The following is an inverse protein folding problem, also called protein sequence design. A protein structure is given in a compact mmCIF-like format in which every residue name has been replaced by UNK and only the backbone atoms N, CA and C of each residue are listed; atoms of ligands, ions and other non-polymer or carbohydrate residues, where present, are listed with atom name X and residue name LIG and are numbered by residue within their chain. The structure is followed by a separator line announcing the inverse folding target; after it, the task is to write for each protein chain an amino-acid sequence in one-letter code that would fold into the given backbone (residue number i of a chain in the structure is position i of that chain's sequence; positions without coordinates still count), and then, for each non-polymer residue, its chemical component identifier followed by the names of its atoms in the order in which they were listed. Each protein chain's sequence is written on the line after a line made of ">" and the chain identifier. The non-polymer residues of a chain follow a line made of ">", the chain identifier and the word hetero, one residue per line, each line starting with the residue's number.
data_IF_437803276890
#
_entry.id   IF_437803276890
#
_cell.length_a   1.000
_cell.length_b   1.000
_cell.length_c   1.000
_cell.angle_alpha   90.00
_cell.angle_beta   90.00
_cell.angle_gamma   90.00
#
_symmetry.space_group_name_H-M   'P 1'
#
loop_
_entity.id
_entity.type
_entity.pdbx_description
1 polymer ?
#
# COMPACT_ATOMS: atom_id res chain seq x y z
N UNK A 1 -28.43 -1.75 12.84
CA UNK A 1 -28.85 -1.40 14.41
C UNK A 1 -28.43 -0.04 14.31
N UNK A 2 -29.24 1.06 14.43
CA UNK A 2 -28.18 2.82 14.94
C UNK A 2 -28.51 2.65 16.40
N UNK A 3 -27.29 2.82 16.61
CA UNK A 3 -26.52 3.26 18.27
C UNK A 3 -27.57 4.41 18.87
N UNK A 4 -28.25 4.69 19.84
CA UNK A 4 -29.08 5.69 20.75
C UNK A 4 -27.76 6.81 20.30
N UNK A 5 -28.45 7.83 20.33
CA UNK A 5 -27.31 9.23 20.21
C UNK A 5 -26.63 9.70 21.92
N UNK A 6 -25.49 9.70 21.49
CA UNK A 6 -24.49 9.59 22.94
C UNK A 6 -24.17 8.83 23.53
N UNK A 7 -23.57 7.96 23.18
CA UNK A 7 -23.06 6.52 23.55
C UNK A 7 -22.49 6.07 22.86
N UNK A 8 -20.90 6.87 22.42
CA UNK A 8 -20.15 6.31 21.93
C UNK A 8 -19.34 5.13 22.51
N UNK A 9 -19.34 4.31 23.43
CA UNK A 9 -18.55 2.89 23.98
C UNK A 9 -19.89 1.93 23.15
N UNK A 10 -20.61 2.29 22.49
CA UNK A 10 -21.52 1.20 22.16
C UNK A 10 -20.85 1.05 20.79
N UNK A 11 -20.43 1.54 19.86
CA UNK A 11 -20.31 1.74 18.48
C UNK A 11 -18.56 0.81 18.72
N UNK A 12 -18.65 -0.51 18.69
CA UNK A 12 -17.00 -1.11 18.33
C UNK A 12 -16.35 -0.62 16.90
N UNK A 13 -17.29 -0.34 16.03
CA UNK A 13 -16.62 0.25 15.08
C UNK A 13 -15.62 1.67 15.43
N UNK A 14 -15.94 2.52 16.17
CA UNK A 14 -15.12 3.59 16.57
C UNK A 14 -13.48 3.06 16.86
N UNK A 15 -13.43 2.11 18.14
CA UNK A 15 -12.27 1.34 18.05
C UNK A 15 -11.85 0.86 17.47
N UNK A 16 -12.65 0.32 16.03
CA UNK A 16 -11.53 -0.11 14.76
C UNK A 16 -11.19 0.97 14.23
N UNK A 17 -11.66 2.11 13.81
CA UNK A 17 -11.54 3.09 12.99
C UNK A 17 -9.92 3.61 13.49
N UNK A 18 -10.20 3.74 15.26
CA UNK A 18 -9.38 4.44 16.40
C UNK A 18 -8.02 3.63 15.66
N UNK A 19 -7.49 1.93 15.87
CA UNK A 19 -6.61 1.34 15.68
C UNK A 19 -5.81 1.49 14.31
N UNK A 20 -7.09 1.23 13.50
CA UNK A 20 -6.55 1.14 12.33
C UNK A 20 -6.00 2.61 11.97
N UNK A 21 -6.42 4.21 11.91
CA UNK A 21 -5.75 5.52 11.79
C UNK A 21 -4.65 5.47 12.46
N UNK A 22 -4.34 4.47 14.01
CA UNK A 22 -2.85 4.87 14.61
C UNK A 22 -1.85 3.50 13.90
N UNK A 23 -2.09 2.62 13.12
CA UNK A 23 -1.29 1.91 12.00
C UNK A 23 -0.86 2.57 11.07
N UNK A 24 -1.87 3.21 10.63
CA UNK A 24 -1.32 3.88 9.15
C UNK A 24 -0.84 5.08 9.80
N UNK A 25 -0.84 5.90 10.80
CA UNK A 25 0.06 6.81 11.11
C UNK A 25 1.74 5.93 11.21
N UNK A 26 1.61 4.87 12.06
CA UNK A 26 3.05 4.10 12.18
C UNK A 26 3.79 3.84 11.05
N UNK A 27 2.60 3.15 9.78
CA UNK A 27 3.50 3.03 8.73
C UNK A 27 3.76 3.95 8.18
N UNK A 28 3.32 5.00 7.77
CA UNK A 28 3.29 6.42 7.22
C UNK A 28 5.17 6.83 7.95
N UNK A 29 4.72 6.93 8.98
CA UNK A 29 6.32 7.39 10.03
C UNK A 29 7.87 6.37 9.89
N UNK A 30 7.13 5.31 9.86
CA UNK A 30 8.44 4.16 9.68
C UNK A 30 8.92 4.55 8.13
N UNK A 31 7.79 4.01 7.20
CA UNK A 31 8.45 3.59 5.78
C UNK A 31 8.84 5.25 5.16
N UNK A 32 8.60 6.82 5.49
CA UNK A 32 8.67 8.05 5.11
C UNK A 32 7.68 8.39 4.20
N UNK A 33 6.43 7.46 4.50
CA UNK A 33 5.12 8.11 3.28
C UNK A 33 5.03 9.14 3.16
N UNK A 34 4.86 10.23 1.66
CA UNK A 34 4.32 11.08 1.99
C UNK A 34 2.91 11.48 2.54
N UNK A 35 2.35 12.74 3.30
CA UNK A 35 1.11 12.15 3.75
C UNK A 35 -0.30 11.84 2.30
N UNK A 36 0.63 13.05 1.27
CA UNK A 36 -0.58 12.38 -0.20
C UNK A 36 -0.80 10.99 -0.05
N UNK A 37 -0.43 10.03 0.48
CA UNK A 37 -0.52 8.27 -0.23
C UNK A 37 -1.57 7.76 1.40
N UNK A 38 -1.87 8.84 2.14
CA UNK A 38 -2.99 8.31 3.85
C UNK A 38 -3.61 7.11 2.35
N UNK A 39 -4.38 7.23 2.29
CA UNK A 39 -5.24 6.71 1.75
C UNK A 39 -5.16 5.34 0.66
N UNK A 40 -3.89 4.61 0.10
CA UNK A 40 -3.60 4.06 -0.03
C UNK A 40 -2.70 3.47 1.26
N UNK A 41 -2.16 3.48 2.22
CA UNK A 41 -2.17 3.17 3.41
C UNK A 41 -2.97 2.89 4.13
N UNK A 42 -4.15 3.36 4.01
CA UNK A 42 -5.36 2.86 4.88
C UNK A 42 -6.06 2.01 4.90
N UNK A 43 -5.89 1.86 2.71
CA UNK A 43 -6.45 0.96 2.45
C UNK A 43 -5.32 -0.45 2.16
N UNK A 44 -4.11 -0.64 2.33
CA UNK A 44 -3.38 -1.46 2.69
C UNK A 44 -4.01 -2.30 4.11
N UNK A 45 -3.79 -1.48 5.42
CA UNK A 45 -3.81 -1.74 6.63
C UNK A 45 -5.16 -2.54 6.90
N UNK A 46 -6.31 -1.87 6.27
CA UNK A 46 -7.86 -2.15 6.08
C UNK A 46 -7.88 -4.11 5.72
N UNK A 47 -6.91 -4.04 4.65
CA UNK A 47 -6.78 -5.42 3.48
C UNK A 47 -6.41 -6.21 4.71
N UNK A 48 -5.39 -5.87 5.28
CA UNK A 48 -4.17 -6.67 6.52
C UNK A 48 -5.14 -6.84 7.69
N UNK A 49 -5.85 -5.96 8.05
CA UNK A 49 -6.61 -6.05 9.12
C UNK A 49 -7.85 -7.25 9.11
N UNK A 50 -8.21 -7.56 7.71
CA UNK A 50 -9.40 -8.45 7.47
C UNK A 50 -9.38 -9.51 7.15
N UNK A 51 -8.14 -9.47 6.94
CA UNK A 51 -7.46 -10.76 6.79
C UNK A 51 -6.52 -11.53 8.08
N UNK A 52 -6.25 -10.78 8.70
CA UNK A 52 -5.76 -11.24 10.19
C UNK A 52 -6.38 -11.46 10.86
N UNK A 53 -7.06 -12.87 11.97
CA UNK A 53 -7.47 -13.61 12.71
C UNK A 53 -7.37 -12.46 14.07
N UNK A 54 -8.18 -11.63 14.40
CA UNK A 54 -7.83 -10.85 15.73
C UNK A 54 -8.81 -11.64 16.41
N UNK A 55 -8.74 -11.82 17.88
CA UNK A 55 -8.61 -12.60 19.27
C UNK A 55 -10.14 -11.93 19.66
N UNK A 56 -11.21 -11.82 18.47
CA UNK A 56 -12.20 -11.46 18.72
C UNK A 56 -12.90 -13.10 19.30
N UNK A 57 -13.73 -12.93 19.82
CA UNK A 57 -14.31 -14.65 20.23
C UNK A 57 -15.10 -14.50 19.05
N UNK A 58 -15.58 -13.59 18.73
CA UNK A 58 -17.24 -14.08 17.29
C UNK A 58 -16.62 -14.65 16.06
N UNK A 59 -15.33 -14.32 15.53
CA UNK A 59 -14.78 -14.90 14.84
C UNK A 59 -13.84 -16.31 14.82
N UNK A 60 -14.18 -16.78 15.93
CA UNK A 60 -13.79 -18.56 16.09
C UNK A 60 -12.39 -19.23 15.44
N UNK A 61 -11.41 -18.06 15.50
CA UNK A 61 -9.93 -17.98 15.04
C UNK A 61 -10.17 -18.18 13.27
N UNK A 62 -11.30 -17.66 12.85
CA UNK A 62 -11.07 -17.58 11.14
C UNK A 62 -11.03 -15.87 10.74
N UNK A 63 -10.42 -16.00 9.84
CA UNK A 63 -10.19 -14.45 8.98
C UNK A 63 -12.08 -14.03 8.91
N UNK A 64 -11.81 -12.77 9.36
CA UNK A 64 -13.35 -11.72 9.20
C UNK A 64 -13.20 -11.74 7.72
N UNK A 65 -12.92 -12.06 7.04
CA UNK A 65 -12.97 -11.99 5.14
C UNK A 65 -13.51 -13.33 4.84
N UNK A 66 -13.16 -14.56 5.45
CA UNK A 66 -13.55 -15.91 5.27
C UNK A 66 -14.28 -15.90 5.55
N UNK A 67 -15.11 -15.52 6.61
CA UNK A 67 -16.14 -15.56 7.47
C UNK A 67 -17.69 -15.20 6.89
N UNK A 68 -16.94 -13.78 5.80
CA UNK A 68 -18.13 -13.15 5.36
C UNK A 68 -18.28 -13.81 3.93
N UNK A 69 -17.50 -14.37 3.07
CA UNK A 69 -17.40 -14.88 1.90
C UNK A 69 -17.28 -16.53 1.62
N UNK A 70 -16.73 -16.79 2.61
CA UNK A 70 -16.80 -18.38 2.60
C UNK A 70 -15.16 -18.67 1.69
N UNK A 71 -15.10 -17.93 1.47
CA UNK A 71 -13.34 -17.67 0.22
C UNK A 71 -12.25 -17.89 0.64
N UNK A 72 -10.95 -18.93 0.79
CA UNK A 72 -9.88 -18.02 1.22
C UNK A 72 -8.75 -16.93 -0.22
N UNK A 73 -9.02 -16.31 0.58
CA UNK A 73 -8.00 -15.08 0.05
C UNK A 73 -6.88 -15.32 -0.31
N UNK A 74 -6.23 -15.12 -1.64
CA UNK A 74 -5.00 -14.72 -1.83
C UNK A 74 -4.53 -13.98 -1.50
N UNK A 75 -3.58 -14.32 -0.34
CA UNK A 75 -2.42 -13.01 0.25
C UNK A 75 -1.23 -12.87 -0.31
N UNK A 76 -1.16 -13.38 -1.68
CA UNK A 76 0.36 -13.46 -2.42
C UNK A 76 1.05 -12.00 -2.14
N UNK A 77 -0.15 -11.10 -2.26
CA UNK A 77 0.82 -9.65 -2.69
C UNK A 77 1.05 -9.20 -1.46
N UNK A 78 0.57 -9.03 -0.40
CA UNK A 78 0.89 -8.84 0.60
C UNK A 78 2.02 -9.79 1.39
N UNK A 79 2.46 -10.79 1.16
CA UNK A 79 3.73 -11.80 1.59
C UNK A 79 4.60 -11.16 0.27
N UNK A 80 4.53 -10.74 -0.79
CA UNK A 80 5.55 -10.48 -1.65
C UNK A 80 6.39 -9.14 -1.17
N UNK A 81 5.03 -8.01 -0.92
CA UNK A 81 5.37 -6.82 -1.27
C UNK A 81 5.25 -5.97 0.03
N UNK A 82 5.89 -5.58 0.34
CA UNK A 82 5.86 -4.22 1.82
C UNK A 82 5.48 -2.76 1.21
N UNK A 83 4.46 -2.26 1.63
CA UNK A 83 4.17 -1.12 2.03
C UNK A 83 5.09 0.02 1.46
N UNK A 84 5.46 0.85 0.22
CA UNK A 84 6.11 1.27 -0.01
C UNK A 84 7.61 1.45 0.21
N UNK A 85 7.72 0.23 -0.35
CA UNK A 85 9.03 -0.58 -0.60
C UNK A 85 9.66 -0.13 -2.10
N UNK A 86 10.98 -0.03 -2.25
CA UNK A 86 11.24 0.19 -3.37
C UNK A 86 11.14 -1.44 -4.56
N UNK A 87 10.59 -1.08 -5.57
CA UNK A 87 10.45 -1.79 -6.87
C UNK A 87 11.01 -1.55 -8.51
N UNK A 88 10.94 -2.11 -9.23
CA UNK A 88 10.98 -2.10 -10.76
C UNK A 88 9.94 -2.41 -11.24
N UNK A 89 9.39 -2.00 -12.25
CA UNK A 89 8.09 -2.19 -12.79
C UNK A 89 8.64 -1.62 -14.29
N UNK A 90 8.11 -2.62 -15.32
CA UNK A 90 8.19 -1.99 -16.87
C UNK A 90 7.04 -1.41 -17.50
N UNK A 91 7.38 -0.12 -18.20
CA UNK A 91 6.82 0.73 -18.39
C UNK A 91 6.63 0.29 -20.30
N UNK A 92 6.11 0.04 -21.19
CA UNK A 92 5.61 -0.26 -22.30
C UNK A 92 6.72 0.76 -23.20
N UNK A 93 7.38 1.14 -23.06
CA UNK A 93 8.41 2.10 -23.94
C UNK A 93 8.61 1.52 -25.25
N UNK A 94 9.48 2.53 -26.37
CA UNK A 94 10.18 1.49 -27.01
C UNK A 94 11.08 1.78 -27.32
N UNK A 95 11.76 1.22 -28.00
CA UNK A 95 13.28 1.21 -28.18
C UNK A 95 14.34 2.31 -28.64
N UNK A 96 14.86 2.73 -28.13
CA UNK A 96 15.87 2.56 -26.65
C UNK A 96 16.04 2.73 -25.94
N UNK A 97 14.55 3.10 -24.93
CA UNK A 97 14.22 3.73 -23.63
C UNK A 97 14.44 2.15 -22.55
N UNK A 98 15.07 2.98 -21.68
CA UNK A 98 15.26 1.63 -20.22
C UNK A 98 13.47 1.43 -20.10
N UNK A 99 13.23 0.28 -20.23
CA UNK A 99 11.95 -0.15 -19.95
C UNK A 99 11.63 -0.07 -18.93
N UNK A 100 13.08 -0.96 -17.46
CA UNK A 100 12.71 -1.32 -16.53
C UNK A 100 12.92 0.09 -15.29
N UNK A 101 11.72 0.45 -15.13
CA UNK A 101 11.70 1.60 -14.15
C UNK A 101 11.70 1.51 -12.66
N UNK A 102 11.88 2.85 -11.72
CA UNK A 102 12.03 2.59 -10.69
C UNK A 102 10.52 3.25 -10.29
N UNK A 103 9.82 2.85 -9.13
CA UNK A 103 8.89 3.03 -8.60
C UNK A 103 9.02 2.17 -6.95
N UNK A 104 7.74 2.88 -6.48
CA UNK A 104 7.43 2.51 -5.22
C UNK A 104 5.91 1.94 -5.48
N UNK A 105 5.74 0.89 -4.43
CA UNK A 105 4.82 0.07 -4.35
C UNK A 105 3.83 0.63 -3.50
N UNK A 106 2.38 0.64 -3.61
CA UNK A 106 1.43 1.63 -3.24
C UNK A 106 0.16 0.66 -2.35
N UNK A 107 0.55 -0.73 -3.17
CA UNK A 107 -0.73 -1.88 -2.77
C UNK A 107 -1.62 -2.46 -3.84
N UNK A 108 -2.15 -3.92 -3.69
CA UNK A 108 -2.72 -4.45 -4.73
C UNK A 108 -3.39 -3.51 -5.74
N UNK A 109 -3.97 -3.32 -6.81
CA UNK A 109 -4.72 -2.77 -7.34
C UNK A 109 -5.97 -3.91 -8.12
N UNK A 110 -7.15 -4.50 -7.03
CA UNK A 110 -8.29 -5.56 -7.16
C UNK A 110 -9.27 -5.18 -8.54
N UNK A 111 -9.39 -4.01 -8.77
CA UNK A 111 -10.42 -3.68 -9.87
C UNK A 111 -10.12 -3.22 -11.35
N UNK A 112 -8.39 -3.45 -11.24
CA UNK A 112 -7.92 -3.39 -12.43
C UNK A 112 -7.85 -4.60 -13.49
N UNK A 113 -8.59 -5.33 -13.81
CA UNK A 113 -8.75 -6.38 -14.65
C UNK A 113 -8.66 -7.75 -14.16
N UNK A 114 -8.54 -9.04 -14.74
CA UNK A 114 -8.77 -10.34 -14.08
C UNK A 114 -7.00 -10.90 -14.15
N UNK A 115 -6.02 -9.68 -14.21
CA UNK A 115 -4.65 -10.22 -14.14
C UNK A 115 -4.07 -9.38 -12.66
N UNK A 116 -2.83 -9.61 -12.04
CA UNK A 116 -2.31 -9.33 -10.60
C UNK A 116 -1.96 -7.89 -11.44
N UNK A 117 -2.59 -7.13 -10.19
CA UNK A 117 -2.38 -5.58 -10.85
C UNK A 117 -2.21 -5.20 -9.22
N UNK A 118 -0.68 -4.22 -9.32
CA UNK A 118 -0.18 -3.27 -8.11
C UNK A 118 -0.37 -1.86 -8.54
N UNK A 119 -0.78 -0.94 -7.53
CA UNK A 119 -0.31 0.44 -7.39
C UNK A 119 1.16 0.86 -7.33
N UNK A 120 1.47 1.86 -8.22
CA UNK A 120 2.96 2.11 -8.19
C UNK A 120 3.08 3.38 -8.52
N UNK A 121 3.71 4.45 -7.45
CA UNK A 121 4.30 5.57 -7.50
C UNK A 121 5.76 5.74 -8.28
N UNK A 122 6.05 6.07 -9.62
CA UNK A 122 6.73 6.56 -10.28
C UNK A 122 7.42 7.88 -10.07
N UNK A 123 8.32 7.91 -10.57
CA UNK A 123 9.23 9.55 -10.52
C UNK A 123 8.25 10.11 -11.00
N UNK A 124 7.28 10.78 -11.73
CA UNK A 124 6.68 11.83 -12.13
C UNK A 124 4.91 11.95 -10.73
N UNK A 125 5.49 10.94 -9.86
CA UNK A 125 4.51 11.21 -8.83
C UNK A 125 3.05 10.59 -8.80
N UNK A 126 2.61 10.39 -10.06
CA UNK A 126 1.31 10.03 -10.56
C UNK A 126 1.12 8.98 -10.18
N UNK A 127 0.66 7.79 -9.69
CA UNK A 127 0.15 6.76 -9.57
C UNK A 127 -0.18 6.59 -10.39
N UNK A 128 0.40 4.99 -10.90
CA UNK A 128 -0.01 4.05 -12.20
C UNK A 128 -0.75 2.68 -11.54
N UNK A 129 -1.44 1.80 -12.24
CA UNK A 129 -2.12 0.58 -11.99
C UNK A 129 -0.52 -0.42 -13.41
N UNK A 130 0.08 -1.51 -12.89
CA UNK A 130 1.03 -2.54 -13.35
C UNK A 130 0.96 -3.41 -13.05
N UNK A 131 0.94 -4.50 -13.99
CA UNK A 131 0.98 -6.04 -13.54
C UNK A 131 2.58 -6.74 -13.64
N UNK A 132 3.34 -5.92 -14.25
CA UNK A 132 4.48 -6.40 -14.23
C UNK A 132 5.67 -5.69 -13.52
N UNK A 133 5.47 -6.34 -11.73
CA UNK A 133 6.51 -5.30 -11.01
C UNK A 133 7.57 -6.79 -10.46
N UNK A 134 8.45 -6.22 -10.34
CA UNK A 134 9.83 -7.00 -9.56
C UNK A 134 10.44 -5.97 -8.04
N UNK A 135 10.23 -7.10 -7.09
CA UNK A 135 11.28 -6.35 -5.61
C UNK A 135 12.39 -6.18 -6.48
N UNK A 136 12.96 -4.93 -5.77
CA UNK A 136 14.65 -4.96 -5.70
C UNK A 136 15.31 -5.97 -4.72
N UNK A 137 16.10 -6.54 -5.60
CA UNK A 137 16.65 -7.19 -4.77
C UNK A 137 18.07 -6.75 -3.59
N UNK A 138 17.87 -7.75 -2.54
CA UNK A 138 19.12 -7.21 -1.43
C UNK A 138 20.59 -6.66 -1.70
N UNK A 139 20.69 -7.43 -2.98
CA UNK A 139 21.97 -7.20 -3.19
C UNK A 139 21.92 -5.93 -4.04
N UNK A 140 20.86 -5.48 -4.48
CA UNK A 140 20.86 -4.09 -5.84
C UNK A 140 20.65 -3.12 -4.64
N UNK A 141 19.90 -2.94 -3.49
CA UNK A 141 19.36 -2.15 -2.35
C UNK A 141 21.13 -1.83 -1.62
N UNK A 142 22.13 -2.97 -1.37
CA UNK A 142 23.32 -2.41 -0.66
C UNK A 142 23.77 -1.76 -1.48
N UNK A 143 23.93 -1.48 -2.86
CA UNK A 143 24.61 -0.69 -3.59
C UNK A 143 25.03 0.81 -3.41
N UNK A 144 25.67 1.29 -3.09
CA UNK A 144 25.65 2.66 -2.96
C UNK A 144 25.16 3.71 -3.92
N UNK A 145 25.50 2.95 -5.38
CA UNK A 145 24.78 3.93 -6.81
C UNK A 145 23.33 3.78 -6.21
N UNK A 146 22.78 2.15 -6.18
CA UNK A 146 21.55 2.39 -6.17
C UNK A 146 21.20 3.06 -5.09
N UNK A 147 21.27 3.15 -3.90
CA UNK A 147 21.04 4.33 -2.53
C UNK A 147 20.81 5.77 -3.41
N UNK A 148 21.88 6.18 -4.01
CA UNK A 148 21.99 7.27 -4.56
C UNK A 148 20.71 7.86 -5.30
N UNK A 149 20.46 6.89 -6.59
CA UNK A 149 19.40 7.03 -7.72
C UNK A 149 17.91 6.73 -6.63
N UNK A 150 17.69 6.13 -5.71
CA UNK A 150 16.36 5.99 -4.78
C UNK A 150 16.15 7.07 -4.37
N UNK A 151 17.46 7.81 -3.10
CA UNK A 151 17.20 9.24 -3.03
C UNK A 151 16.86 10.20 -4.01
N UNK A 152 17.17 10.36 -5.08
CA UNK A 152 16.90 11.08 -6.19
C UNK A 152 15.80 10.67 -6.87
N UNK A 153 15.42 9.57 -6.52
CA UNK A 153 13.73 9.13 -6.96
C UNK A 153 12.76 9.94 -6.00
N UNK A 154 13.27 9.56 -4.59
CA UNK A 154 12.36 10.23 -3.43
C UNK A 154 11.98 11.50 -3.92
N UNK A 155 13.10 11.79 -3.91
CA UNK A 155 13.50 13.80 -3.78
C UNK A 155 12.36 13.89 -5.15
N UNK A 156 12.47 13.62 -6.04
CA UNK A 156 11.41 14.18 -7.30
C UNK A 156 9.90 13.73 -7.13
N UNK A 157 9.84 12.34 -6.32
CA UNK A 157 8.36 12.51 -5.88
C UNK A 157 7.79 13.48 -4.83
N UNK A 158 8.42 14.04 -3.98
CA UNK A 158 8.53 14.14 -2.71
C UNK A 158 7.73 16.38 -4.09
N UNK A 159 9.03 16.56 -4.52
CA UNK A 159 8.88 17.66 -5.55
C UNK A 159 7.44 18.05 -6.45
N UNK A 160 7.58 16.60 -7.27
CA UNK A 160 5.87 16.34 -7.17
C UNK A 160 5.20 16.55 -6.36
N UNK A 161 4.96 16.06 -5.56
CA UNK A 161 3.51 16.02 -4.45
C UNK A 161 3.65 18.10 -4.01
N UNK A 162 4.59 18.27 -3.49
CA UNK A 162 4.33 19.63 -3.12
C UNK A 162 4.07 20.64 -4.06
N UNK A 163 4.48 20.58 -5.60
CA UNK A 163 3.73 21.45 -6.54
C UNK A 163 2.14 21.31 -6.75
N UNK A 164 1.71 20.57 -6.23
CA UNK A 164 0.29 19.89 -5.82
C UNK A 164 -0.59 21.23 -5.33
N UNK A 165 0.56 21.48 -3.89
CA UNK A 165 -0.69 22.15 -2.72
C UNK A 165 -0.68 23.61 -2.83
N UNK A 166 -0.18 23.88 -3.96
CA UNK A 166 -0.30 25.65 -4.79
C UNK A 166 -2.04 26.19 -5.36
N UNK A 167 -2.43 24.97 -4.89
CA UNK A 167 -4.53 25.81 -5.45
C UNK A 167 -5.18 25.41 -4.40
#
# INVERSE_FOLDING_TARGET
>A
TMSEPLTPWQNRAESEIRELKKQVLRIMSHEGIPQRFWDYVAEYVSEIRSWTAHPLYNLKGRTPIEHVTGETPDITEWLEYRMYQPVWYLDPGDFPEEKKLLGRWLGPAHRVGQAFCCWIVPKLGRVIARSTVQPVSEDERGLDSFKTRLKDFDKSVQDFLNRGDTH
#
